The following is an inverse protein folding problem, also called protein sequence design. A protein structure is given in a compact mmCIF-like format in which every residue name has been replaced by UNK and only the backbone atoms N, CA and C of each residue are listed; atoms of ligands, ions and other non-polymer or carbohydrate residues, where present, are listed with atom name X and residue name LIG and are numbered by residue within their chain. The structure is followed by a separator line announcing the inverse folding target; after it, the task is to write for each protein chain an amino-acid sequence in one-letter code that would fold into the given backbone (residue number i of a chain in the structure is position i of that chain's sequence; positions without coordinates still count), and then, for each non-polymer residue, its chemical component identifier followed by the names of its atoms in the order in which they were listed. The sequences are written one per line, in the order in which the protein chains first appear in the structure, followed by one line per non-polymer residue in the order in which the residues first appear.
data_IF_871621334320
#
_entry.id   IF_871621334320
#
_cell.length_a   1.000
_cell.length_b   1.000
_cell.length_c   1.000
_cell.angle_alpha   90.00
_cell.angle_beta   90.00
_cell.angle_gamma   90.00
#
_symmetry.space_group_name_H-M   'P 1'
#
loop_
_entity.id
_entity.type
_entity.pdbx_description
1 polymer ?
#
# COMPACT_ATOMS: atom_id res chain seq x y z
N UNK A 1 23.04 29.22 -15.71
CA UNK A 1 21.56 29.71 -15.64
C UNK A 1 21.11 28.75 -14.31
N UNK A 2 20.30 29.42 -13.53
CA UNK A 2 19.95 29.13 -12.45
C UNK A 2 18.14 29.05 -12.88
N UNK A 3 17.68 28.01 -12.58
CA UNK A 3 16.27 28.39 -12.80
C UNK A 3 15.64 28.82 -11.30
N UNK A 4 14.75 29.81 -11.47
CA UNK A 4 14.04 30.47 -10.04
C UNK A 4 13.74 29.36 -9.23
N UNK A 5 13.52 28.58 -8.13
CA UNK A 5 13.02 28.33 -7.53
C UNK A 5 12.06 29.48 -6.75
N UNK A 6 10.63 29.27 -7.01
CA UNK A 6 9.82 30.18 -6.20
C UNK A 6 9.91 29.70 -4.80
N UNK A 7 10.06 30.67 -4.27
CA UNK A 7 10.44 30.60 -2.14
C UNK A 7 8.54 30.64 -1.95
N UNK A 8 8.73 29.37 -1.23
CA UNK A 8 7.04 29.42 -0.90
C UNK A 8 7.10 31.36 0.31
N UNK A 9 5.98 31.58 -0.17
CA UNK A 9 5.89 32.66 1.07
C UNK A 9 5.65 32.46 2.26
N UNK A 10 6.63 33.64 3.12
CA UNK A 10 6.78 33.39 4.80
C UNK A 10 5.76 32.37 5.33
N UNK A 11 4.55 33.19 5.09
CA UNK A 11 3.09 32.87 5.79
C UNK A 11 2.79 30.98 5.67
N UNK A 12 3.45 31.05 4.82
CA UNK A 12 3.08 29.49 3.89
C UNK A 12 4.18 28.72 4.74
N UNK A 13 5.39 29.10 4.51
CA UNK A 13 6.89 28.30 4.84
C UNK A 13 6.05 27.64 6.50
N UNK A 14 5.69 29.07 7.08
CA UNK A 14 5.65 29.06 8.28
C UNK A 14 4.30 27.96 9.06
N UNK A 15 3.27 27.96 7.76
CA UNK A 15 2.13 27.32 8.30
C UNK A 15 2.99 25.46 7.81
N UNK A 16 3.58 25.54 6.91
CA UNK A 16 4.26 24.22 6.98
C UNK A 16 4.85 24.13 8.10
N UNK A 17 5.87 24.41 8.20
CA UNK A 17 6.59 24.12 9.36
C UNK A 17 6.10 23.87 10.41
N UNK A 18 4.82 24.52 10.83
CA UNK A 18 3.99 23.75 11.70
C UNK A 18 2.73 22.97 11.88
N UNK A 19 2.69 22.54 10.44
CA UNK A 19 1.90 21.38 9.93
C UNK A 19 3.01 19.43 10.12
N UNK A 20 4.44 20.09 9.46
CA UNK A 20 5.20 19.36 10.09
C UNK A 20 5.76 18.92 11.18
N UNK A 21 5.59 19.38 12.13
CA UNK A 21 6.47 19.49 13.44
C UNK A 21 5.19 18.99 14.24
N UNK A 22 4.13 19.17 13.62
CA UNK A 22 2.21 18.38 14.48
C UNK A 22 2.69 16.82 14.11
N UNK A 23 2.69 16.75 12.67
CA UNK A 23 2.95 15.26 12.07
C UNK A 23 3.91 14.50 12.83
N UNK A 24 5.44 15.08 12.91
CA UNK A 24 6.26 14.06 13.56
C UNK A 24 5.97 14.14 15.09
N UNK A 25 5.18 15.57 15.98
CA UNK A 25 4.62 14.98 17.05
C UNK A 25 3.80 13.57 17.24
N UNK A 26 2.94 13.54 16.19
CA UNK A 26 2.15 12.51 16.12
C UNK A 26 2.63 11.21 15.97
N UNK A 27 3.32 10.96 15.28
CA UNK A 27 4.03 10.04 14.85
C UNK A 27 4.87 9.27 15.67
N UNK A 28 5.49 10.71 16.66
CA UNK A 28 6.75 10.28 17.74
C UNK A 28 5.70 10.09 19.22
N UNK A 29 4.43 10.38 19.31
CA UNK A 29 3.56 10.43 20.05
C UNK A 29 3.15 8.60 20.18
N UNK A 30 2.73 7.78 18.78
CA UNK A 30 2.79 7.15 18.66
C UNK A 30 3.03 5.90 18.80
N UNK A 31 4.27 6.19 17.99
CA UNK A 31 5.78 5.10 18.47
C UNK A 31 5.88 4.84 19.86
N UNK A 32 5.67 6.12 20.71
CA UNK A 32 6.11 5.90 22.24
C UNK A 32 5.04 4.83 22.89
N UNK A 33 3.58 5.06 22.31
CA UNK A 33 2.60 4.24 22.89
C UNK A 33 2.12 2.90 22.67
N UNK A 34 3.30 2.71 21.48
CA UNK A 34 3.71 1.23 20.78
C UNK A 34 4.46 0.75 21.59
N UNK A 35 5.27 1.46 22.66
CA UNK A 35 6.35 1.01 23.04
C UNK A 35 7.69 1.08 21.89
N UNK A 36 7.67 1.71 20.99
CA UNK A 36 8.91 1.34 19.63
C UNK A 36 9.98 2.61 19.76
N UNK A 37 9.69 3.21 21.16
CA UNK A 37 10.64 5.03 21.00
C UNK A 37 11.88 4.48 21.03
N UNK A 38 12.79 3.81 20.73
CA UNK A 38 13.95 3.11 20.68
C UNK A 38 14.40 1.63 19.92
N UNK A 39 15.21 1.04 19.21
CA UNK A 39 15.28 0.07 18.86
C UNK A 39 14.92 -1.13 18.25
N UNK A 40 13.49 -0.26 17.46
CA UNK A 40 12.31 -1.18 16.57
C UNK A 40 12.68 -0.97 15.60
N UNK A 41 12.31 -1.38 14.78
CA UNK A 41 12.47 -1.23 12.98
C UNK A 41 11.43 -1.83 12.32
N UNK A 42 11.21 -2.24 10.60
CA UNK A 42 10.42 -2.54 10.36
C UNK A 42 9.58 -4.33 10.72
N UNK A 43 10.29 -4.82 11.33
CA UNK A 43 10.00 -5.68 11.90
C UNK A 43 9.11 -5.87 13.00
N UNK A 44 8.97 -5.24 13.96
CA UNK A 44 8.73 -5.25 15.36
C UNK A 44 7.30 -4.46 14.65
N UNK A 45 7.48 -3.50 13.84
CA UNK A 45 5.92 -2.45 13.74
C UNK A 45 5.01 -3.62 12.74
N UNK A 46 5.73 -4.06 11.46
CA UNK A 46 5.00 -5.30 11.05
C UNK A 46 4.13 -6.07 12.27
N UNK A 47 4.93 -6.69 12.93
CA UNK A 47 4.30 -7.79 13.65
C UNK A 47 3.06 -7.29 15.17
N UNK A 48 3.54 -5.81 15.32
CA UNK A 48 2.72 -5.23 16.27
C UNK A 48 1.33 -4.64 15.36
N UNK A 49 1.36 -4.17 14.50
CA UNK A 49 -0.06 -3.60 13.43
C UNK A 49 -0.85 -5.10 13.02
N UNK A 50 -0.21 -6.31 12.77
CA UNK A 50 -0.49 -7.41 12.29
C UNK A 50 -1.01 -8.13 13.32
N UNK A 51 -0.92 -8.18 14.94
CA UNK A 51 -1.55 -8.18 15.54
C UNK A 51 -2.65 -7.23 16.12
N UNK A 52 -2.62 -6.47 16.23
CA UNK A 52 -3.73 -5.04 16.41
C UNK A 52 -4.69 -4.98 15.86
N UNK A 53 -4.77 -5.62 13.93
CA UNK A 53 -5.82 -5.68 13.49
C UNK A 53 -6.54 -7.26 13.44
N UNK A 54 -5.99 -8.08 14.19
CA UNK A 54 -6.28 -9.21 14.45
C UNK A 54 -5.95 -10.01 12.79
N UNK A 55 -5.73 -10.18 11.98
CA UNK A 55 -4.74 -9.92 10.66
C UNK A 55 -3.91 -10.02 9.81
N UNK A 56 -3.51 -10.78 9.31
CA UNK A 56 -1.96 -10.78 8.86
C UNK A 56 -1.78 -9.72 7.68
N UNK A 57 -0.16 -8.92 7.68
CA UNK A 57 0.22 -8.05 6.91
C UNK A 57 1.35 -9.19 6.08
N UNK A 58 0.93 -9.26 4.63
CA UNK A 58 1.92 -10.42 3.86
C UNK A 58 2.66 -8.84 3.33
N UNK A 59 4.11 -9.05 3.04
CA UNK A 59 4.87 -8.49 2.70
C UNK A 59 5.54 -9.13 1.15
N UNK A 60 5.18 -8.38 0.05
CA UNK A 60 5.24 -9.79 -1.36
C UNK A 60 6.25 -8.79 -2.18
N UNK A 61 7.60 -9.28 -2.54
CA UNK A 61 8.44 -8.56 -3.25
C UNK A 61 7.35 -8.51 -5.00
N UNK A 62 7.16 -7.53 -5.33
CA UNK A 62 6.63 -7.73 -6.96
C UNK A 62 7.93 -6.78 -7.99
N UNK A 63 7.48 -7.08 -9.05
CA UNK A 63 8.16 -6.21 -10.02
C UNK A 63 6.83 -5.20 -10.57
N UNK A 64 7.14 -3.61 -10.16
CA UNK A 64 6.68 -2.83 -11.39
C UNK A 64 6.76 -2.69 -12.30
N UNK A 65 6.18 -2.03 -13.13
CA UNK A 65 6.64 -1.89 -14.58
C UNK A 65 6.55 -0.37 -14.67
N UNK A 66 6.11 0.41 -13.68
CA UNK A 66 5.75 2.12 -13.80
C UNK A 66 6.59 2.66 -12.74
N UNK A 67 7.64 3.26 -13.17
CA UNK A 67 8.96 3.86 -12.58
C UNK A 67 8.65 4.76 -11.62
N UNK A 68 7.09 4.65 -10.80
CA UNK A 68 6.84 5.84 -9.75
C UNK A 68 5.44 5.69 -8.79
N UNK A 69 5.56 3.91 -8.88
CA UNK A 69 5.38 3.26 -7.97
C UNK A 69 6.50 2.75 -7.49
N UNK A 70 6.53 2.24 -6.17
CA UNK A 70 7.22 1.15 -5.88
C UNK A 70 6.77 0.41 -4.48
N UNK A 71 5.60 1.00 -3.95
CA UNK A 71 5.04 -0.04 -3.18
C UNK A 71 3.63 0.21 -3.14
N UNK A 72 3.20 -0.78 -2.71
CA UNK A 72 1.50 -0.76 -2.41
C UNK A 72 0.55 -1.58 -1.35
N UNK A 73 -0.19 -0.66 -0.99
CA UNK A 73 -0.85 -1.41 0.20
C UNK A 73 -2.31 -1.83 -0.36
N UNK A 74 -2.78 -3.15 -0.22
CA UNK A 74 -4.06 -3.76 -0.91
C UNK A 74 -4.34 -4.44 0.47
N UNK A 75 -5.99 -3.98 0.78
CA UNK A 75 -6.83 -4.25 2.46
C UNK A 75 -7.93 -5.11 1.95
N UNK A 76 -7.59 -6.33 2.12
CA UNK A 76 -8.47 -7.44 2.58
C UNK A 76 -9.34 -7.79 3.61
N UNK A 77 -10.28 -8.75 3.57
CA UNK A 77 -11.24 -8.90 5.42
C UNK A 77 -10.10 -9.96 6.37
N UNK A 78 -9.49 -10.39 5.54
CA UNK A 78 -9.07 -12.11 6.33
C UNK A 78 -7.39 -11.65 6.79
N UNK A 79 -6.61 -10.61 5.49
CA UNK A 79 -5.41 -10.19 5.34
C UNK A 79 -5.04 -8.74 4.78
N UNK A 80 -3.87 -8.32 4.96
CA UNK A 80 -3.73 -7.26 4.13
C UNK A 80 -2.34 -7.76 3.09
N UNK A 81 -2.21 -7.16 2.18
CA UNK A 81 -0.73 -7.46 1.58
C UNK A 81 -0.24 -5.67 1.39
N UNK A 82 1.20 -6.08 1.25
CA UNK A 82 2.10 -4.84 1.31
C UNK A 82 3.01 -5.43 -0.30
N UNK A 83 2.61 -5.10 -1.12
CA UNK A 83 3.53 -5.44 -2.39
C UNK A 83 4.92 -4.44 -2.71
N UNK A 84 5.66 -4.48 -2.78
CA UNK A 84 7.22 -3.56 -2.82
C UNK A 84 8.16 -4.12 -4.04
N UNK A 85 8.54 -3.17 -4.46
CA UNK A 85 9.55 -3.26 -5.62
C UNK A 85 11.01 -4.36 -5.21
N UNK A 86 10.77 -5.02 -6.30
CA UNK A 86 11.71 -6.31 -5.63
C UNK A 86 13.14 -6.13 -6.05
N UNK A 87 13.36 -5.47 -6.71
CA UNK A 87 14.71 -4.99 -7.12
C UNK A 87 15.22 -3.86 -6.51
N UNK A 88 14.45 -3.10 -5.73
CA UNK A 88 15.22 -2.04 -5.13
C UNK A 88 15.67 -2.16 -4.44
N UNK A 89 17.01 -1.65 -3.72
CA UNK A 89 17.93 -1.79 -2.51
C UNK A 89 17.59 -2.11 -1.47
N UNK A 90 18.28 -2.48 -0.36
CA UNK A 90 17.57 -3.21 1.09
C UNK A 90 16.99 -1.96 1.75
N UNK A 91 17.70 -0.60 1.75
CA UNK A 91 17.67 0.72 2.17
C UNK A 91 15.98 1.14 1.41
N UNK A 92 15.91 1.04 0.35
CA UNK A 92 14.57 1.60 -0.33
C UNK A 92 13.47 0.67 -0.12
N UNK A 93 13.68 -0.70 -0.12
CA UNK A 93 13.15 -1.90 0.17
C UNK A 93 12.20 -1.35 1.62
N UNK A 94 13.58 -1.09 2.55
CA UNK A 94 12.80 -0.84 3.89
C UNK A 94 12.04 0.33 4.32
N UNK A 95 12.41 1.34 3.21
CA UNK A 95 11.64 2.76 3.04
C UNK A 95 9.97 2.58 2.80
N UNK A 96 9.82 1.93 1.46
CA UNK A 96 9.13 1.46 0.90
C UNK A 96 7.85 0.66 1.90
N UNK A 97 8.57 -0.31 2.78
CA UNK A 97 7.52 -1.63 3.18
C UNK A 97 7.13 -0.60 4.62
N UNK A 98 8.21 0.88 5.16
CA UNK A 98 7.57 1.23 6.53
C UNK A 98 6.72 2.56 6.12
N UNK A 99 7.06 2.90 4.86
CA UNK A 99 6.13 4.27 4.16
C UNK A 99 4.33 3.34 4.11
N UNK A 100 4.60 1.81 3.51
CA UNK A 100 3.01 1.14 3.60
C UNK A 100 2.76 0.92 4.90
N UNK A 101 3.55 0.30 5.79
CA UNK A 101 2.59 0.40 7.19
C UNK A 101 2.37 1.16 7.94
N UNK A 102 3.08 2.89 7.80
CA UNK A 102 2.40 4.02 7.91
C UNK A 102 0.88 4.13 7.68
N UNK A 103 0.83 4.01 6.36
CA UNK A 103 -0.38 3.80 6.33
C UNK A 103 -1.61 3.01 6.70
N UNK A 104 -1.42 2.30 6.90
CA UNK A 104 -1.63 1.25 8.00
C UNK A 104 -1.99 1.91 9.55
N UNK A 105 -0.98 2.39 9.72
CA UNK A 105 -0.58 2.52 11.75
C UNK A 105 -1.89 3.85 11.44
N UNK A 106 -2.28 4.90 10.20
CA UNK A 106 -2.62 6.21 10.00
C UNK A 106 -4.08 5.63 10.10
N UNK A 107 -4.38 4.38 9.71
CA UNK A 107 -5.45 3.56 9.22
C UNK A 107 -6.00 4.62 7.73
N UNK A 108 -5.58 5.13 7.14
CA UNK A 108 -5.63 5.78 5.83
C UNK A 108 -6.47 4.72 4.98
N UNK A 109 -6.88 5.23 3.87
CA UNK A 109 -7.97 4.63 3.26
C UNK A 109 -7.21 3.78 1.95
N UNK A 110 -6.41 2.01 2.34
CA UNK A 110 -5.26 1.85 1.24
C UNK A 110 -5.56 2.31 0.04
N UNK A 111 -4.14 1.80 -0.83
CA UNK A 111 -4.35 1.96 -2.62
C UNK A 111 -5.38 1.51 -3.19
N UNK A 112 -5.84 -0.34 -2.41
CA UNK A 112 -6.69 -0.95 -3.22
C UNK A 112 -7.28 -1.57 -1.82
N UNK A 113 -8.88 -1.11 -2.12
CA UNK A 113 -9.71 -2.30 -1.23
C UNK A 113 -10.47 -3.11 -2.41
N UNK A 114 -10.22 -4.54 -2.19
CA UNK A 114 -10.50 -6.00 -2.69
C UNK A 114 -11.76 -6.31 -1.86
N UNK A 115 -12.65 -5.49 -1.49
CA UNK A 115 -13.68 -5.99 -0.98
C UNK A 115 -14.59 -7.16 -1.63
N UNK A 116 -15.39 -8.14 -0.96
CA UNK A 116 -16.17 -9.25 -1.79
C UNK A 116 -17.74 -8.64 -2.11
N UNK A 117 -17.60 -8.50 -3.48
CA UNK A 117 -19.35 -8.06 -4.12
C UNK A 117 -20.23 -7.31 -3.63
N UNK A 118 -19.80 -5.90 -3.80
CA UNK A 118 -20.66 -5.18 -3.33
C UNK A 118 -21.48 -5.06 -4.89
N UNK A 119 -22.97 -5.42 -5.91
CA UNK A 119 -23.41 -5.15 -6.87
C UNK A 119 -23.37 -3.97 -7.57
N UNK A 120 -22.46 -3.53 -8.33
CA UNK A 120 -22.47 -1.79 -8.64
C UNK A 120 -23.62 -1.48 -8.90
N UNK A 121 -24.69 -0.52 -7.81
CA UNK A 121 -25.47 0.00 -8.58
C UNK A 121 -25.62 1.57 -9.16
N UNK A 122 -23.97 1.44 -10.06
CA UNK A 122 -24.11 2.28 -10.77
C UNK A 122 -25.63 1.97 -11.90
N UNK A 123 -25.96 3.47 -11.68
CA UNK A 123 -26.90 3.95 -12.81
C UNK A 123 -26.40 3.66 -14.76
N UNK A 124 -26.57 3.39 -15.25
CA UNK A 124 -27.07 3.52 -16.66
C UNK A 124 -27.68 4.15 -16.71
N UNK A 125 -28.13 5.15 -17.68
CA UNK A 125 -29.32 5.95 -18.24
C UNK A 125 -29.39 5.20 -19.41
N UNK A 126 -30.73 4.55 -19.46
CA UNK A 126 -31.22 4.47 -20.76
C UNK A 126 -31.11 3.34 -21.72
N UNK A 127 -32.27 2.18 -21.60
CA UNK A 127 -32.43 1.42 -22.66
C UNK A 127 -32.21 -0.18 -22.98
N UNK A 128 -32.81 -0.76 -22.81
CA UNK A 128 -33.59 -1.69 -23.81
C UNK A 128 -33.17 -3.55 -23.62
N UNK A 129 -34.62 -3.93 -23.46
CA UNK A 129 -34.27 -5.25 -23.10
C UNK A 129 -33.92 -6.33 -23.83
N UNK A 130 -33.93 -7.77 -23.51
CA UNK A 130 -34.61 -8.98 -23.67
C UNK A 130 -34.42 -10.71 -22.52
N UNK A 131 -35.15 -11.29 -22.78
CA UNK A 131 -35.48 -12.35 -21.61
C UNK A 131 -34.77 -13.13 -21.76
N UNK A 132 -34.56 -14.04 -20.82
CA UNK A 132 -34.77 -15.56 -20.50
C UNK A 132 -33.53 -16.45 -19.67
N UNK A 133 -34.13 -17.46 -18.98
CA UNK A 133 -34.04 -18.38 -18.30
C UNK A 133 -32.44 -18.50 -17.24
N UNK A 134 -33.02 -19.22 -15.98
CA UNK A 134 -32.17 -19.06 -14.81
C UNK A 134 -31.48 -20.89 -14.40
N UNK A 135 -30.11 -20.77 -14.02
CA UNK A 135 -29.74 -21.77 -13.25
C UNK A 135 -29.09 -22.93 -13.37
N UNK A 136 -28.05 -23.21 -12.89
CA UNK A 136 -27.74 -23.52 -11.47
C UNK A 136 -26.15 -22.96 -11.05
N UNK A 137 -26.06 -22.93 -9.75
CA UNK A 137 -25.16 -23.16 -8.55
C UNK A 137 -23.36 -23.93 -8.84
N UNK A 138 -22.73 -23.98 -8.91
CA UNK A 138 -21.05 -24.41 -9.12
C UNK A 138 -20.25 -23.18 -7.87
N UNK A 139 -19.85 -23.62 -7.50
CA UNK A 139 -18.76 -23.04 -6.31
C UNK A 139 -17.13 -22.83 -7.40
N UNK A 140 -17.49 -21.57 -7.92
CA UNK A 140 -16.60 -20.43 -8.14
C UNK A 140 -15.80 -19.81 -6.83
N UNK A 141 -15.00 -19.32 -6.54
CA UNK A 141 -14.02 -18.95 -5.81
C UNK A 141 -14.35 -17.69 -6.54
N UNK A 142 -14.54 -16.61 -5.35
CA UNK A 142 -15.77 -15.19 -5.92
C UNK A 142 -14.34 -14.23 -6.21
N UNK A 143 -13.53 -14.43 -6.44
CA UNK A 143 -12.29 -13.74 -6.76
C UNK A 143 -11.77 -13.77 -7.97
N UNK A 144 -12.19 -14.69 -8.70
CA UNK A 144 -12.52 -14.64 -10.33
C UNK A 144 -12.55 -13.87 -11.43
N UNK A 145 -12.96 -12.96 -10.87
CA UNK A 145 -13.90 -12.05 -11.97
C UNK A 145 -13.15 -10.56 -11.62
N UNK A 146 -12.68 -10.44 -10.92
CA UNK A 146 -11.23 -8.58 -10.92
C UNK A 146 -10.26 -9.41 -12.11
N UNK A 147 -10.88 -7.88 -13.12
CA UNK A 147 -9.68 -7.84 -14.32
C UNK A 147 -8.25 -7.40 -13.87
N UNK A 148 -7.37 -7.88 -14.73
CA UNK A 148 -6.24 -7.11 -14.73
C UNK A 148 -5.72 -5.80 -15.08
N UNK A 149 -6.77 -5.35 -16.00
CA UNK A 149 -6.53 -4.10 -16.09
C UNK A 149 -7.84 -3.42 -15.35
N UNK A 150 -8.74 -4.04 -14.67
CA UNK A 150 -9.36 -3.45 -13.22
C UNK A 150 -8.05 -2.72 -12.33
N UNK A 151 -7.13 -3.86 -11.74
CA UNK A 151 -6.06 -4.22 -10.98
C UNK A 151 -5.28 -2.79 -11.41
N UNK A 152 -4.70 -2.93 -12.93
CA UNK A 152 -4.28 -1.53 -13.09
C UNK A 152 -4.52 -0.30 -13.23
N UNK A 153 -5.50 -0.07 -13.39
CA UNK A 153 -6.56 1.31 -13.83
C UNK A 153 -7.01 1.58 -12.14
N UNK A 154 -7.13 0.88 -10.93
CA UNK A 154 -7.48 1.39 -9.54
C UNK A 154 -5.83 1.40 -9.28
N UNK A 155 -4.76 0.91 -9.72
CA UNK A 155 -3.25 1.28 -9.11
C UNK A 155 -3.23 2.33 -9.72
N UNK A 156 -3.08 3.14 -10.73
CA UNK A 156 -2.95 4.41 -11.70
C UNK A 156 -3.58 5.41 -10.93
N UNK A 157 -5.49 4.98 -10.24
CA UNK A 157 -6.05 5.96 -9.55
C UNK A 157 -5.18 6.16 -7.66
N UNK A 158 -4.70 5.12 -7.37
CA UNK A 158 -4.88 5.25 -5.54
C UNK A 158 -3.66 6.88 -5.60
N UNK A 159 -4.12 7.71 -4.75
CA UNK A 159 -4.10 9.21 -4.45
C UNK A 159 -4.28 8.77 -2.99
N UNK A 160 -3.44 8.95 -2.24
CA UNK A 160 -3.13 9.45 -0.95
C UNK A 160 -2.83 11.20 -1.09
N UNK A 161 -3.49 11.83 -0.03
CA UNK A 161 -3.61 13.28 0.16
C UNK A 161 -2.32 13.89 0.18
N UNK A 162 -1.77 14.57 0.38
CA UNK A 162 -0.62 15.61 1.11
C UNK A 162 -0.29 15.50 2.05
N UNK A 163 -1.59 15.25 2.91
CA UNK A 163 -1.42 14.92 4.58
C UNK A 163 -1.24 13.62 4.99
N UNK A 164 -1.81 12.99 4.17
CA UNK A 164 -1.39 11.06 3.97
C UNK A 164 -0.21 10.95 3.82
N UNK A 165 0.23 11.02 2.75
CA UNK A 165 1.76 11.11 2.66
C UNK A 165 2.92 11.82 3.36
N UNK A 166 2.45 13.00 4.23
CA UNK A 166 3.40 13.36 4.97
C UNK A 166 3.33 12.32 6.35
N UNK A 167 2.32 12.27 6.68
CA UNK A 167 1.69 11.21 7.65
C UNK A 167 2.93 10.00 7.54
N UNK A 168 3.00 9.26 6.72
CA UNK A 168 3.61 8.13 6.35
C UNK A 168 5.58 8.38 5.94
N UNK A 169 5.01 9.43 5.70
CA UNK A 169 6.82 9.68 5.04
C UNK A 169 7.70 10.05 6.34
N UNK A 170 6.60 10.66 7.35
CA UNK A 170 7.18 11.20 8.64
C UNK A 170 7.41 10.14 9.50
N UNK A 171 6.75 8.57 9.30
CA UNK A 171 6.45 7.70 10.36
C UNK A 171 7.15 6.58 9.71
N UNK A 172 7.69 6.76 8.50
CA UNK A 172 8.44 5.85 7.84
C UNK A 172 10.36 6.29 8.03
N UNK A 173 10.43 7.62 7.86
CA UNK A 173 11.30 8.18 8.49
C UNK A 173 12.31 8.26 9.81
N UNK A 174 10.72 7.84 10.96
CA UNK A 174 11.06 8.28 11.88
C UNK A 174 11.23 6.84 12.52
N UNK A 175 10.72 5.40 12.17
CA UNK A 175 11.21 3.96 12.18
C UNK A 175 12.45 3.66 11.73
N UNK A 176 12.76 4.03 10.93
CA UNK A 176 13.96 3.35 10.58
C UNK A 176 15.51 4.33 10.88
N UNK A 177 14.93 5.95 11.15
CA UNK A 177 16.07 6.12 11.96
C UNK A 177 16.30 5.58 13.51
N UNK A 178 15.33 4.87 13.95
CA UNK A 178 15.14 4.04 15.61
C UNK A 178 15.87 2.65 15.46
N UNK A 179 15.87 2.13 14.11
CA UNK A 179 15.77 0.75 14.04
C UNK A 179 17.47 0.73 13.98
N UNK A 180 17.72 -0.24 15.01
CA UNK A 180 19.27 -0.59 14.97
C UNK A 180 19.11 -2.02 14.41
N UNK A 181 18.71 -2.58 13.75
CA UNK A 181 18.80 -3.91 13.33
C UNK A 181 18.80 -3.68 12.06
N UNK A 182 19.20 -4.38 10.76
CA UNK A 182 19.23 -4.15 9.47
C UNK A 182 18.06 -5.03 9.30
N UNK A 183 16.98 -4.89 8.66
CA UNK A 183 16.01 -5.55 8.50
C UNK A 183 16.47 -6.60 7.08
N UNK A 184 16.13 -7.98 7.18
CA UNK A 184 16.62 -8.98 6.63
C UNK A 184 15.28 -9.64 5.94
N UNK A 185 15.14 -9.00 4.31
CA UNK A 185 14.24 -9.41 3.46
C UNK A 185 13.99 -11.36 4.08
N UNK A 186 12.54 -11.30 4.49
CA UNK A 186 12.30 -12.73 4.74
C UNK A 186 11.84 -13.70 3.73
N UNK A 187 12.12 -14.98 3.68
CA UNK A 187 11.59 -15.85 2.78
C UNK A 187 10.07 -16.18 3.08
N UNK A 188 9.28 -15.12 2.81
CA UNK A 188 7.93 -15.15 2.33
C UNK A 188 7.56 -15.63 1.57
N UNK A 189 7.21 -17.01 1.69
CA UNK A 189 5.86 -17.63 0.92
C UNK A 189 4.61 -17.20 0.78
N UNK A 190 4.17 -16.58 -0.32
CA UNK A 190 2.55 -16.07 -0.89
C UNK A 190 1.64 -17.02 0.05
N UNK A 191 0.98 -16.78 1.10
CA UNK A 191 -0.25 -18.23 1.58
C UNK A 191 -0.79 -18.32 0.80
N UNK A 192 -1.02 -19.44 -0.02
CA UNK A 192 -2.17 -20.04 -0.28
C UNK A 192 -3.41 -19.12 -0.77
N UNK A 193 -3.99 -18.72 0.35
CA UNK A 193 -5.54 -18.09 0.56
C UNK A 193 -4.76 -16.65 -0.53
N UNK A 194 -3.73 -15.90 -0.89
CA UNK A 194 -2.87 -14.64 -0.94
C UNK A 194 -2.39 -14.83 -2.44
N UNK A 195 -2.19 -16.35 -3.06
CA UNK A 195 -1.56 -16.66 -3.97
C UNK A 195 -2.08 -16.14 -5.47
N UNK A 196 -3.58 -16.31 -5.28
CA UNK A 196 -4.35 -15.80 -6.76
C UNK A 196 -4.75 -14.34 -6.65
N UNK A 197 -4.60 -13.67 -5.65
CA UNK A 197 -4.26 -11.94 -5.33
C UNK A 197 -2.88 -11.51 -5.51
N UNK A 198 -2.15 -11.98 -5.51
CA UNK A 198 -0.64 -11.52 -5.94
C UNK A 198 -0.27 -12.51 -7.30
N UNK A 199 -1.02 -13.29 -7.91
CA UNK A 199 -0.96 -13.86 -9.14
C UNK A 199 -1.25 -12.39 -9.95
N UNK A 200 -2.83 -11.41 -9.54
CA UNK A 200 -3.29 -10.86 -9.82
C UNK A 200 -2.74 -9.70 -10.23
N UNK A 201 -1.70 -8.80 -9.14
CA UNK A 201 -1.22 -8.02 -9.08
C UNK A 201 -0.28 -7.93 -9.54
N UNK A 202 0.44 -9.37 -9.65
CA UNK A 202 1.83 -9.53 -10.63
C UNK A 202 1.17 -9.61 -12.12
N UNK A 203 0.30 -9.66 -12.60
CA UNK A 203 -0.53 -9.52 -14.25
C UNK A 203 -1.18 -8.34 -14.18
N UNK A 204 -1.19 -7.05 -13.09
CA UNK A 204 -2.17 -6.03 -13.92
C UNK A 204 -0.83 -5.25 -13.83
N UNK A 205 0.11 -5.41 -12.79
CA UNK A 205 1.14 -4.48 -13.03
C UNK A 205 2.00 -5.07 -14.07
N UNK A 206 1.61 -6.16 -15.16
CA UNK A 206 2.52 -6.86 -16.38
C UNK A 206 3.85 -7.42 -15.69
N UNK A 207 3.99 -8.37 -16.52
CA UNK A 207 5.72 -9.22 -16.54
C UNK A 207 6.43 -8.30 -16.72
N UNK A 208 7.81 -8.18 -16.21
CA UNK A 208 8.92 -7.48 -17.18
C UNK A 208 9.29 -8.18 -18.09
N UNK A 209 9.34 -7.72 -19.47
CA UNK A 209 9.64 -8.61 -20.47
C UNK A 209 11.07 -9.21 -20.16
N UNK A 210 11.18 -10.24 -19.92
CA UNK A 210 12.96 -10.81 -20.05
C UNK A 210 13.30 -10.21 -21.09
N UNK A 211 14.21 -9.28 -21.23
CA UNK A 211 14.91 -9.06 -21.77
C UNK A 211 15.95 -10.37 -22.51
N UNK A 212 15.46 -10.52 -24.07
CA UNK A 212 16.04 -11.04 -24.89
C UNK A 212 17.29 -11.28 -24.87
N UNK A 213 18.62 -12.02 -24.36
CA UNK A 213 19.97 -11.85 -24.44
C UNK A 213 20.41 -11.28 -25.80
#
# INVERSE_FOLDING_TARGET
MKLPGSALPASEDRRLRRRLKKVRRTCEGLLAEWGMEHGCGIDELHAYLSAQRGRPIHLIPTAFPERHLFGIWLKTDDFDIIAFEKAASASHKEHIIAHELAHIAFDHQGSLRLDRDEPGTGEPDGTAATDGAGAPEGAGLPFSDVDPEAVRSVLMRSRYSDDEEQEAETMASLILARANKRWTEPAWGVPDEAAEIVARIESGLGRPEQGQA
#
